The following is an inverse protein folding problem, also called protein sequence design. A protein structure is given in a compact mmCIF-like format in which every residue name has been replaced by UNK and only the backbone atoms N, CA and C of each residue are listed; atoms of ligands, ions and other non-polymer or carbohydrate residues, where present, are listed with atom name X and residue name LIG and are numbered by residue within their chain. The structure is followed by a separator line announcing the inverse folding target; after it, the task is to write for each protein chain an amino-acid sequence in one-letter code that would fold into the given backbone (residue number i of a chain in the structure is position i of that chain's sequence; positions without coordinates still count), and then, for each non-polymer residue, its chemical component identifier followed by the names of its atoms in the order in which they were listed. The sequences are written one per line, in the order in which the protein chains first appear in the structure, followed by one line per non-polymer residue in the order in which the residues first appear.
data_IF_185811668436
#
_entry.id   IF_185811668436
#
_cell.length_a   1.000
_cell.length_b   1.000
_cell.length_c   1.000
_cell.angle_alpha   90.00
_cell.angle_beta   90.00
_cell.angle_gamma   90.00
#
_symmetry.space_group_name_H-M   'P 1'
#
loop_
_entity.id
_entity.type
_entity.pdbx_description
1 polymer ?
#
# COMPACT_ATOMS: atom_id res chain seq x y z
N UNK A 1 -1.24 11.96 -30.90
CA UNK A 1 0.36 12.88 -30.64
C UNK A 1 0.99 12.62 -28.92
N UNK A 2 1.80 12.02 -29.02
CA UNK A 2 2.51 11.27 -27.65
C UNK A 2 3.07 12.97 -27.51
N UNK A 3 2.37 13.73 -26.10
CA UNK A 3 3.01 14.69 -25.79
C UNK A 3 4.43 15.01 -24.89
N UNK A 4 5.37 14.56 -25.67
CA UNK A 4 6.62 14.99 -24.65
C UNK A 4 7.29 13.23 -23.58
N UNK A 5 8.35 13.12 -23.76
CA UNK A 5 9.27 11.66 -23.06
C UNK A 5 9.01 10.71 -23.95
N UNK A 6 8.79 10.44 -25.22
CA UNK A 6 8.57 9.49 -25.76
C UNK A 6 10.11 9.37 -26.95
N UNK A 7 9.94 7.80 -27.48
CA UNK A 7 10.93 7.46 -28.29
C UNK A 7 9.92 7.20 -29.20
N UNK A 8 10.12 7.24 -30.84
CA UNK A 8 9.50 6.41 -32.05
C UNK A 8 9.94 5.68 -32.69
N UNK A 9 9.82 4.80 -33.65
CA UNK A 9 10.72 3.65 -34.71
C UNK A 9 10.30 4.66 -35.67
N UNK A 10 11.19 4.48 -36.80
CA UNK A 10 11.44 4.57 -38.25
C UNK A 10 9.33 4.26 -38.84
N UNK A 11 9.01 2.96 -38.24
CA UNK A 11 7.50 2.49 -38.68
C UNK A 11 6.49 3.14 -37.99
N UNK A 12 6.65 4.40 -37.21
CA UNK A 12 6.14 5.20 -36.62
C UNK A 12 5.40 4.83 -35.03
N UNK A 13 5.79 3.74 -34.72
CA UNK A 13 5.58 2.91 -33.09
C UNK A 13 6.12 3.90 -32.18
N UNK A 14 5.60 4.66 -30.93
CA UNK A 14 5.94 5.83 -30.38
C UNK A 14 5.85 4.85 -28.81
N UNK A 15 6.62 4.78 -28.32
CA UNK A 15 6.98 4.30 -26.49
C UNK A 15 7.04 5.87 -26.08
N UNK A 16 6.85 5.54 -24.53
CA UNK A 16 8.05 6.21 -23.50
C UNK A 16 9.42 5.87 -23.33
N UNK A 17 9.48 6.90 -23.01
CA UNK A 17 11.20 7.18 -22.63
C UNK A 17 11.30 5.84 -21.36
N UNK A 18 12.52 5.58 -21.22
CA UNK A 18 13.21 4.51 -19.51
C UNK A 18 12.41 5.45 -18.70
N UNK A 19 11.73 4.93 -17.58
CA UNK A 19 11.33 5.69 -16.09
C UNK A 19 10.05 6.40 -16.46
N UNK A 20 9.55 6.52 -18.08
CA UNK A 20 8.08 6.98 -17.59
C UNK A 20 7.34 5.51 -18.31
N UNK A 21 6.14 6.00 -18.35
CA UNK A 21 4.97 4.60 -18.63
C UNK A 21 4.06 5.73 -19.27
N UNK A 22 3.18 4.75 -19.99
CA UNK A 22 1.35 5.67 -20.36
C UNK A 22 0.46 4.56 -19.49
N UNK A 23 -0.71 5.14 -19.62
CA UNK A 23 -2.23 4.70 -18.71
C UNK A 23 -3.16 4.39 -20.42
N UNK A 24 -3.31 3.24 -20.84
CA UNK A 24 -4.04 3.41 -22.04
C UNK A 24 -5.57 3.64 -21.66
N UNK A 25 -6.30 4.50 -22.45
CA UNK A 25 -5.69 4.69 -23.68
C UNK A 25 -5.25 6.46 -24.02
N UNK A 26 -4.63 6.96 -22.94
CA UNK A 26 -4.03 8.14 -23.02
C UNK A 26 -2.52 8.40 -23.28
N UNK A 27 -2.02 8.82 -24.06
CA UNK A 27 -1.18 8.76 -25.13
C UNK A 27 -0.31 9.60 -24.33
N UNK A 28 -0.23 9.72 -22.68
CA UNK A 28 0.38 10.87 -22.26
C UNK A 28 1.42 9.85 -21.50
N UNK A 29 3.20 10.54 -21.23
CA UNK A 29 3.56 8.95 -20.77
C UNK A 29 4.24 10.26 -19.49
N UNK A 30 3.82 9.17 -18.23
CA UNK A 30 3.67 10.03 -16.73
C UNK A 30 5.75 9.25 -16.12
N UNK A 31 6.25 10.23 -15.82
CA UNK A 31 7.47 9.27 -14.88
C UNK A 31 7.12 7.96 -13.72
N UNK A 32 8.40 7.39 -13.60
CA UNK A 32 7.55 5.89 -12.94
C UNK A 32 8.33 6.71 -11.67
N UNK A 33 7.07 6.56 -10.67
CA UNK A 33 7.47 6.63 -9.54
C UNK A 33 7.03 5.96 -8.71
N UNK A 34 8.07 5.07 -8.04
CA UNK A 34 7.70 3.95 -6.84
C UNK A 34 6.92 4.30 -5.26
N UNK A 35 6.21 3.42 -4.72
CA UNK A 35 5.99 3.72 -3.23
C UNK A 35 6.89 4.31 -2.08
N UNK A 36 6.83 5.58 -1.72
CA UNK A 36 6.96 6.26 -0.80
C UNK A 36 7.76 7.48 -1.73
N UNK A 37 7.33 7.71 -3.16
CA UNK A 37 7.80 8.98 -4.10
C UNK A 37 6.96 9.96 -3.56
N UNK A 38 7.39 11.26 -4.02
CA UNK A 38 6.75 12.21 -4.15
C UNK A 38 5.90 12.35 -5.85
N UNK A 39 4.74 12.62 -5.83
CA UNK A 39 3.80 12.42 -6.79
C UNK A 39 2.66 13.56 -6.87
N UNK A 40 2.11 14.29 -8.39
CA UNK A 40 0.85 15.21 -8.09
C UNK A 40 -0.15 14.12 -8.35
N UNK A 41 -0.06 12.99 -9.78
CA UNK A 41 -1.03 12.50 -10.00
C UNK A 41 -0.97 11.03 -10.00
N UNK A 42 -2.16 10.49 -9.58
CA UNK A 42 -2.63 8.91 -9.67
C UNK A 42 -1.57 8.27 -10.66
N UNK A 43 -1.65 8.61 -11.79
CA UNK A 43 -1.18 7.74 -12.86
C UNK A 43 0.77 8.16 -12.72
N UNK A 44 1.18 8.66 -12.08
CA UNK A 44 2.96 9.02 -11.68
C UNK A 44 3.30 7.35 -10.83
N UNK A 45 2.26 7.22 -10.49
CA UNK A 45 2.17 5.99 -8.98
C UNK A 45 2.75 4.46 -9.68
N UNK A 46 3.81 4.02 -10.49
CA UNK A 46 3.86 2.83 -11.14
C UNK A 46 3.86 2.00 -10.47
N UNK A 47 3.32 1.85 -9.26
CA UNK A 47 2.94 0.48 -8.82
C UNK A 47 1.59 0.26 -8.60
N UNK A 48 1.38 -1.16 -9.20
CA UNK A 48 0.09 -1.42 -9.08
C UNK A 48 -0.71 -1.49 -8.12
N UNK A 49 -1.90 -0.75 -8.37
CA UNK A 49 -3.04 0.02 -7.03
C UNK A 49 -2.47 0.49 -6.10
N UNK A 50 -1.21 1.22 -6.32
CA UNK A 50 -0.47 2.48 -5.90
C UNK A 50 -1.61 3.99 -6.55
N UNK A 51 -1.54 4.51 -5.58
CA UNK A 51 -2.32 6.01 -5.50
C UNK A 51 -1.75 7.17 -5.16
N UNK A 52 -2.34 8.31 -5.77
CA UNK A 52 -1.26 9.72 -4.98
C UNK A 52 -1.66 10.14 -3.82
N UNK A 53 -1.91 9.44 -2.52
CA UNK A 53 -1.99 10.42 -1.50
C UNK A 53 -1.00 11.08 -0.77
N UNK A 54 -1.65 12.39 -0.69
CA UNK A 54 -1.04 13.42 0.32
C UNK A 54 0.17 13.85 -0.62
N UNK A 55 0.32 13.76 -1.80
CA UNK A 55 1.43 14.34 -2.72
C UNK A 55 2.37 12.56 -2.37
N UNK A 56 2.26 11.73 -2.20
CA UNK A 56 3.21 10.15 -2.04
C UNK A 56 2.53 9.37 -2.65
N UNK A 57 3.01 8.57 -3.41
CA UNK A 57 2.81 7.13 -3.91
C UNK A 57 2.49 6.24 -2.66
N UNK A 58 1.29 5.96 -2.66
CA UNK A 58 0.76 4.72 -1.35
C UNK A 58 0.08 3.71 -1.85
N UNK A 59 -0.61 2.84 -1.18
CA UNK A 59 -1.01 1.70 -1.83
C UNK A 59 -2.78 2.12 -1.70
N UNK A 60 -3.39 1.92 -2.57
CA UNK A 60 -4.64 1.89 -2.42
C UNK A 60 -5.66 1.18 -0.84
N UNK A 61 -6.35 1.58 -0.83
CA UNK A 61 -7.33 1.20 0.73
C UNK A 61 -7.45 -0.18 0.73
N UNK A 62 -7.15 -0.56 2.06
CA UNK A 62 -7.00 -1.94 2.19
C UNK A 62 -5.86 -2.68 1.57
N UNK A 63 -5.04 -1.98 1.12
CA UNK A 63 -3.74 -2.94 0.49
C UNK A 63 -2.53 -2.47 1.30
N UNK A 64 -1.90 -3.37 1.46
CA UNK A 64 -0.35 -2.77 2.55
C UNK A 64 0.87 -3.20 1.17
N UNK A 65 2.22 -2.32 1.30
CA UNK A 65 2.79 -2.67 0.10
C UNK A 65 4.18 -4.19 1.15
N UNK A 66 4.57 -4.55 -0.52
CA UNK A 66 5.59 -5.60 -0.17
C UNK A 66 6.71 -5.59 1.00
N UNK A 67 7.58 -6.43 0.92
CA UNK A 67 8.63 -5.75 1.53
C UNK A 67 9.44 -5.09 0.72
N UNK A 68 9.63 -4.94 -0.61
CA UNK A 68 10.26 -4.08 -1.72
C UNK A 68 9.29 -2.98 -2.14
N UNK A 69 8.84 -2.92 -1.78
CA UNK A 69 7.59 -2.03 -2.37
C UNK A 69 7.52 -1.96 -3.30
N UNK A 70 7.58 -3.21 -3.97
CA UNK A 70 7.59 -3.49 -5.42
C UNK A 70 5.28 -3.81 -6.13
N UNK A 71 4.78 -3.97 -5.12
CA UNK A 71 3.74 -4.18 -5.07
C UNK A 71 2.46 -4.00 -3.99
N UNK A 72 1.51 -3.66 -4.40
CA UNK A 72 0.71 -3.37 -3.40
C UNK A 72 -0.46 -4.78 -3.13
N UNK A 73 -0.19 -5.33 -1.82
CA UNK A 73 -1.19 -6.55 -1.84
C UNK A 73 -2.09 -6.73 -0.33
N UNK A 74 -3.61 -6.60 -1.01
CA UNK A 74 -4.62 -6.94 -0.14
C UNK A 74 -3.90 -7.71 1.11
N UNK A 75 -3.95 -7.43 2.78
CA UNK A 75 -4.14 -7.99 3.44
C UNK A 75 -5.63 -9.14 3.78
N UNK A 76 -5.47 -10.66 3.62
CA UNK A 76 -6.19 -11.59 3.57
C UNK A 76 -6.46 -11.48 4.93
N UNK A 77 -7.07 -10.65 5.97
CA UNK A 77 -7.48 -10.28 6.64
C UNK A 77 -6.67 -11.39 7.96
N UNK A 78 -5.34 -11.06 8.59
CA UNK A 78 -4.60 -11.74 9.75
C UNK A 78 -4.02 -10.14 10.12
N UNK A 79 -5.41 -9.45 11.02
CA UNK A 79 -5.42 -9.05 12.30
C UNK A 79 -5.67 -10.39 13.05
N UNK A 80 -4.53 -10.82 13.19
CA UNK A 80 -3.98 -12.36 14.11
C UNK A 80 -4.36 -11.23 15.55
N UNK A 81 -5.51 -12.07 16.30
CA UNK A 81 -5.95 -11.25 17.80
C UNK A 81 -4.66 -11.52 18.57
N UNK A 82 -3.26 -10.91 18.74
CA UNK A 82 -2.17 -11.21 19.14
C UNK A 82 -2.63 -10.62 21.11
N UNK A 83 -3.76 -10.53 20.93
CA UNK A 83 -3.84 -9.32 22.38
C UNK A 83 -5.00 -10.44 23.04
N UNK A 84 -5.65 -11.11 22.32
CA UNK A 84 -7.36 -11.72 22.50
C UNK A 84 -6.74 -12.70 23.30
N UNK A 85 -5.51 -13.89 23.65
CA UNK A 85 -5.39 -14.44 24.50
C UNK A 85 -4.88 -13.82 25.89
N UNK A 86 -4.30 -12.62 25.73
CA UNK A 86 -3.79 -12.18 27.47
C UNK A 86 -5.12 -11.47 27.99
N UNK A 87 -5.88 -10.78 27.30
CA UNK A 87 -7.10 -10.27 27.96
C UNK A 87 -7.92 -11.62 28.37
N UNK A 88 -8.41 -12.53 27.81
CA UNK A 88 -8.81 -13.99 28.41
C UNK A 88 -7.97 -14.45 30.05
N UNK A 89 -6.93 -14.67 29.74
CA UNK A 89 -6.31 -14.73 30.97
C UNK A 89 -6.20 -13.74 32.16
N UNK A 90 -6.54 -12.47 32.15
CA UNK A 90 -6.28 -11.37 32.86
C UNK A 90 -7.63 -11.80 33.53
N UNK A 91 -8.85 -12.23 32.99
CA UNK A 91 -10.12 -11.58 33.06
C UNK A 91 -10.38 -12.76 33.86
N UNK A 92 -10.07 -14.10 33.59
CA UNK A 92 -9.71 -15.18 34.78
C UNK A 92 -9.51 -15.23 35.99
N UNK A 93 -7.99 -14.71 35.81
CA UNK A 93 -6.98 -14.51 36.97
C UNK A 93 -7.73 -13.33 37.92
N UNK A 94 -8.18 -12.24 37.60
CA UNK A 94 -8.24 -10.73 38.06
C UNK A 94 -9.73 -11.55 39.33
N UNK A 95 -10.89 -11.91 38.85
CA UNK A 95 -12.29 -12.19 39.98
C UNK A 95 -11.53 -13.73 40.77
N UNK A 96 -10.40 -13.96 40.69
CA UNK A 96 -10.15 -14.75 41.72
C UNK A 96 -8.95 -14.93 42.45
N UNK A 97 -8.28 -13.88 42.02
CA UNK A 97 -7.98 -12.79 43.22
C UNK A 97 -8.65 -11.63 44.27
N UNK A 98 -9.51 -11.78 43.67
CA UNK A 98 -10.88 -10.59 44.51
C UNK A 98 -11.32 -11.94 45.65
N UNK A 99 -11.90 -13.22 45.03
CA UNK A 99 -12.20 -14.03 45.80
C UNK A 99 -11.33 -14.53 46.97
N UNK A 100 -10.20 -15.02 46.53
CA UNK A 100 -8.98 -15.08 48.14
C UNK A 100 -8.16 -14.05 48.62
N UNK A 101 -8.63 -12.70 47.82
CA UNK A 101 -8.59 -11.51 49.11
C UNK A 101 -9.43 -11.70 50.29
N UNK A 102 -10.89 -12.14 49.65
CA UNK A 102 -12.35 -11.90 50.46
C UNK A 102 -11.93 -13.13 51.54
N UNK A 103 -11.11 -14.19 51.39
CA UNK A 103 -11.33 -15.53 52.18
C UNK A 103 -10.28 -15.24 53.09
N UNK A 104 -9.35 -14.24 53.38
CA UNK A 104 -8.42 -13.70 54.27
C UNK A 104 -9.02 -12.68 54.81
N UNK A 105 -9.99 -12.26 55.37
CA UNK A 105 -10.48 -11.53 56.63
C UNK A 105 -11.49 -12.02 57.11
#
# INVERSE_FOLDING_TARGET
MFLGKTTCSVEGHCSCLPGYHHIPPNSKCFPDIGLGGMCEDNAECAVPSAVCSAGICSCGSGLIPDDDNTMCTGDNGKRTAEHGLIVVLLSLALPRLFEYLKSST
#
